data_IF_420759807960
#
_entry.id   IF_420759807960
#
_cell.length_a   1.000
_cell.length_b   1.000
_cell.length_c   1.000
_cell.angle_alpha   90.00
_cell.angle_beta   90.00
_cell.angle_gamma   90.00
#
_symmetry.space_group_name_H-M   'P 1'
#
loop_
_entity.id
_entity.type
_entity.pdbx_description
1 polymer ?
#
# COMPACT_ATOMS: atom_id res chain seq x y z
N UNK A 1 -1.36 5.28 0.63
CA UNK A 1 0.42 5.26 1.41
C UNK A 1 1.32 5.81 0.15
N UNK A 2 2.30 6.59 0.78
CA UNK A 2 3.03 6.89 -0.57
C UNK A 2 4.20 6.14 0.04
N UNK A 3 4.38 5.27 -1.20
CA UNK A 3 4.79 4.06 -1.54
C UNK A 3 7.23 4.73 -1.58
N UNK A 4 6.70 5.48 -2.25
CA UNK A 4 8.14 6.12 -2.69
C UNK A 4 8.16 7.49 -2.34
N UNK A 5 9.55 7.87 -1.24
CA UNK A 5 9.26 9.12 -0.39
C UNK A 5 11.27 9.52 -0.99
N UNK A 6 10.54 10.67 -1.79
CA UNK A 6 11.54 11.29 -1.92
C UNK A 6 12.88 11.73 -0.49
N UNK A 7 13.88 12.13 -0.70
CA UNK A 7 14.76 12.44 0.46
C UNK A 7 14.55 14.16 0.08
N UNK A 8 14.43 15.25 0.81
CA UNK A 8 14.78 16.68 0.90
C UNK A 8 16.36 16.97 -0.33
N UNK A 9 17.31 16.17 -0.02
CA UNK A 9 17.99 16.15 -0.55
C UNK A 9 18.10 15.24 -1.41
N UNK A 10 18.83 15.73 -2.50
CA UNK A 10 18.54 14.69 -4.26
C UNK A 10 19.77 14.02 -4.01
N UNK A 11 20.83 14.68 -3.51
CA UNK A 11 22.30 13.82 -3.05
C UNK A 11 21.60 12.56 -2.67
N UNK A 12 21.15 12.27 -1.55
CA UNK A 12 20.69 11.24 -1.05
C UNK A 12 19.41 10.45 -1.43
N UNK A 13 18.78 10.70 -2.71
CA UNK A 13 17.66 9.92 -3.27
C UNK A 13 16.33 9.78 -2.90
N UNK A 14 16.46 8.58 -2.41
CA UNK A 14 14.82 8.33 -1.95
C UNK A 14 15.53 7.81 -0.51
N UNK A 15 14.32 8.27 0.41
CA UNK A 15 14.06 7.84 1.31
C UNK A 15 14.22 6.35 2.06
N UNK A 16 15.45 5.97 2.59
CA UNK A 16 15.35 4.46 3.00
C UNK A 16 14.33 3.74 4.26
N UNK A 17 14.31 2.69 4.46
CA UNK A 17 12.95 2.37 5.62
C UNK A 17 13.65 2.92 7.37
N UNK A 18 14.98 2.69 6.82
CA UNK A 18 15.94 3.30 7.89
C UNK A 18 15.94 4.78 8.53
N UNK A 19 15.77 5.71 7.33
CA UNK A 19 15.57 7.28 7.38
C UNK A 19 14.03 7.54 7.81
N UNK A 20 13.39 6.58 7.51
CA UNK A 20 12.03 6.98 6.97
C UNK A 20 11.70 6.41 8.81
N UNK A 21 12.18 5.17 9.60
CA UNK A 21 12.35 5.10 10.87
C UNK A 21 12.68 6.18 11.78
N UNK A 22 13.86 6.89 11.92
CA UNK A 22 14.54 8.40 12.35
C UNK A 22 13.26 9.49 12.28
N UNK A 23 12.72 9.47 10.99
CA UNK A 23 11.50 10.42 10.86
C UNK A 23 10.70 10.77 12.01
N UNK A 24 10.01 8.62 11.79
CA UNK A 24 8.79 8.84 12.49
C UNK A 24 9.32 8.70 14.34
N UNK A 25 10.31 8.58 14.82
CA UNK A 25 11.03 8.23 15.85
C UNK A 25 11.19 10.27 16.08
N UNK A 26 11.49 10.93 15.10
CA UNK A 26 11.88 12.75 15.42
C UNK A 26 10.01 12.78 15.72
N UNK A 27 8.69 11.98 15.12
CA UNK A 27 7.85 12.89 15.04
C UNK A 27 7.42 12.15 16.23
N UNK A 28 7.60 11.47 16.94
CA UNK A 28 7.63 10.63 18.50
C UNK A 28 7.94 11.55 19.64
N UNK A 29 9.05 11.93 19.35
CA UNK A 29 9.83 13.10 20.28
C UNK A 29 9.05 14.37 20.68
N UNK A 30 8.28 14.90 18.85
CA UNK A 30 7.85 15.80 18.89
C UNK A 30 6.36 15.95 19.34
N UNK A 31 6.10 14.81 19.63
CA UNK A 31 4.43 14.39 20.46
C UNK A 31 4.70 14.37 21.67
N UNK A 32 5.83 13.90 22.20
CA UNK A 32 5.75 13.61 23.43
C UNK A 32 6.46 15.03 24.10
N UNK A 33 6.98 16.07 23.34
CA UNK A 33 7.02 17.69 23.35
C UNK A 33 5.58 18.21 23.60
N UNK A 34 5.01 18.12 22.75
CA UNK A 34 3.60 18.51 22.62
C UNK A 34 2.97 17.92 23.87
N UNK A 35 2.62 17.12 23.99
CA UNK A 35 1.96 16.75 25.28
C UNK A 35 1.67 17.22 26.24
N UNK A 36 2.99 17.54 26.76
CA UNK A 36 3.51 18.89 27.98
C UNK A 36 3.48 20.23 27.84
N UNK A 37 2.54 20.44 26.39
CA UNK A 37 2.00 21.60 26.48
C UNK A 37 1.06 22.14 25.81
N UNK A 38 0.24 21.02 25.18
CA UNK A 38 -1.38 21.06 24.78
C UNK A 38 -2.24 21.38 26.49
N UNK A 39 -3.69 21.86 26.37
CA UNK A 39 -4.79 21.57 26.72
C UNK A 39 -5.00 20.74 27.36
N UNK A 40 -5.06 20.21 28.82
CA UNK A 40 -5.73 19.07 29.16
C UNK A 40 -6.98 18.27 28.54
N UNK A 41 -7.58 18.60 28.16
CA UNK A 41 -9.00 18.46 27.03
C UNK A 41 -7.98 17.46 25.78
N UNK A 42 -6.96 17.93 25.49
CA UNK A 42 -6.35 17.16 24.16
C UNK A 42 -5.20 16.23 24.54
N UNK A 43 -4.34 16.28 25.87
CA UNK A 43 -3.48 15.29 26.50
C UNK A 43 -3.81 13.69 25.97
N UNK A 44 -4.92 13.39 26.52
CA UNK A 44 -5.65 11.77 26.53
C UNK A 44 -5.27 11.67 24.79
N UNK A 45 -5.88 12.36 23.84
CA UNK A 45 -5.92 11.98 22.36
C UNK A 45 -4.19 12.14 22.02
N UNK A 46 -3.28 13.01 22.22
CA UNK A 46 -1.85 12.99 21.77
C UNK A 46 -1.21 11.11 22.77
N UNK A 47 -1.50 10.86 23.96
CA UNK A 47 -0.69 10.33 24.41
C UNK A 47 -1.48 8.87 23.83
N UNK A 48 -2.55 8.90 23.20
CA UNK A 48 -3.03 7.64 22.55
C UNK A 48 -2.44 7.38 21.22
N UNK A 49 -2.38 8.53 20.32
CA UNK A 49 -1.60 8.87 19.22
C UNK A 49 -0.03 8.62 19.27
N UNK A 50 0.26 8.83 20.00
CA UNK A 50 1.98 8.36 20.42
C UNK A 50 2.13 6.99 20.51
N UNK A 51 1.17 6.89 21.37
CA UNK A 51 1.46 5.20 21.88
C UNK A 51 0.54 4.05 20.82
N UNK A 52 -0.30 4.64 19.74
CA UNK A 52 -0.67 3.81 18.60
C UNK A 52 0.69 4.06 17.46
N UNK A 53 1.49 4.97 17.51
CA UNK A 53 2.33 5.12 16.16
C UNK A 53 3.50 4.38 16.66
N UNK A 54 3.52 4.20 18.09
CA UNK A 54 5.21 3.65 18.68
C UNK A 54 4.51 1.61 18.09
N UNK A 55 3.50 1.42 19.07
CA UNK A 55 2.96 0.13 18.51
C UNK A 55 3.19 -0.60 16.92
N UNK A 56 2.60 0.13 16.14
CA UNK A 56 2.56 0.23 15.08
C UNK A 56 3.72 0.07 14.03
N UNK A 57 5.02 1.11 14.38
CA UNK A 57 6.13 1.75 13.96
C UNK A 57 6.58 0.59 12.74
N UNK A 58 6.88 -0.49 13.57
CA UNK A 58 7.98 -1.91 12.64
C UNK A 58 6.98 -2.16 11.68
N UNK A 59 6.11 -2.72 11.87
CA UNK A 59 4.75 -3.09 11.41
C UNK A 59 4.73 -2.29 9.41
N UNK A 60 4.27 -0.68 9.99
CA UNK A 60 4.01 0.27 9.05
C UNK A 60 5.15 0.33 7.95
N UNK A 61 7.09 0.23 8.48
CA UNK A 61 7.79 -0.03 7.91
C UNK A 61 8.26 -0.81 6.92
N UNK A 62 8.00 -2.16 6.95
CA UNK A 62 8.31 -3.24 6.85
C UNK A 62 7.81 -3.67 5.19
N UNK A 63 6.75 -2.59 4.61
CA UNK A 63 7.03 -3.19 3.43
C UNK A 63 7.93 -1.93 2.64
N UNK A 64 9.00 -1.13 3.06
CA UNK A 64 10.09 -0.12 2.89
C UNK A 64 11.02 -0.95 3.19
N UNK A 65 11.52 -2.01 3.98
CA UNK A 65 12.73 -2.82 3.94
C UNK A 65 12.61 -3.66 3.27
N UNK A 66 11.45 -4.08 2.13
CA UNK A 66 11.41 -4.57 1.21
C UNK A 66 12.01 -4.51 -0.15
N UNK A 67 11.93 -2.93 -0.13
CA UNK A 67 12.01 -2.14 -0.46
C UNK A 67 13.75 -1.30 -1.12
N UNK A 68 14.39 -1.51 0.34
CA UNK A 68 15.62 -1.28 0.45
C UNK A 68 16.56 -1.71 -0.35
N UNK A 69 16.48 -3.25 -0.68
CA UNK A 69 17.95 -3.75 -1.67
C UNK A 69 17.86 -3.14 -2.73
N UNK A 70 16.27 -3.39 -3.37
CA UNK A 70 16.18 -2.69 -5.07
C UNK A 70 16.81 -1.64 -5.15
N UNK A 71 16.15 -0.83 -4.37
CA UNK A 71 16.70 1.05 -4.44
C UNK A 71 18.47 1.06 -3.62
N UNK A 72 18.95 0.41 -3.20
CA UNK A 72 20.26 0.28 -2.65
C UNK A 72 21.07 0.13 -4.12
N UNK A 73 20.38 -0.83 -4.57
CA UNK A 73 21.00 -1.57 -5.66
C UNK A 73 20.89 -0.83 -7.29
N UNK A 74 19.78 -0.09 -7.27
CA UNK A 74 19.38 1.08 -8.50
C UNK A 74 20.43 1.98 -7.90
N UNK A 75 21.13 2.65 -7.05
CA UNK A 75 21.91 3.53 -6.51
C UNK A 75 22.76 3.42 -6.70
N UNK A 76 23.54 2.39 -6.37
CA UNK A 76 24.73 1.99 -6.81
C UNK A 76 25.03 1.83 -7.78
N UNK A 77 23.81 1.31 -8.86
CA UNK A 77 24.56 1.53 -10.56
C UNK A 77 24.51 2.94 -11.35
N UNK A 78 23.28 3.37 -10.96
CA UNK A 78 22.69 4.54 -11.49
C UNK A 78 23.28 6.19 -10.40
N UNK A 79 23.40 5.83 -9.72
CA UNK A 79 23.63 6.74 -8.67
C UNK A 79 22.40 7.55 -7.98
N UNK A 80 22.25 8.14 -6.89
CA UNK A 80 21.07 8.61 -6.10
C UNK A 80 20.33 9.32 -6.70
N UNK A 81 21.14 10.47 -7.52
CA UNK A 81 20.53 11.89 -8.26
C UNK A 81 19.63 11.23 -9.44
N UNK A 82 20.02 9.98 -9.95
CA UNK A 82 19.36 9.23 -11.06
C UNK A 82 18.07 8.74 -10.57
N UNK A 83 18.10 8.10 -9.46
CA UNK A 83 17.45 6.93 -8.72
C UNK A 83 15.76 8.17 -7.92
N UNK A 84 16.69 9.34 -7.70
CA UNK A 84 15.51 10.07 -7.30
C UNK A 84 14.66 10.97 -8.84
N UNK A 85 15.82 11.06 -9.78
CA UNK A 85 14.67 11.53 -11.15
C UNK A 85 13.84 10.54 -11.42
N UNK A 86 14.33 9.22 -11.29
CA UNK A 86 12.97 7.84 -11.97
C UNK A 86 11.78 8.20 -10.87
N UNK A 87 12.42 8.18 -9.48
CA UNK A 87 11.15 8.17 -8.24
C UNK A 87 10.01 9.28 -8.71
N UNK A 88 11.20 10.52 -9.18
CA UNK A 88 9.88 11.96 -9.36
C UNK A 88 9.13 11.01 -10.27
N UNK A 89 9.63 10.67 -11.43
CA UNK A 89 8.86 10.72 -13.04
C UNK A 89 8.11 9.52 -12.85
N UNK A 90 8.35 8.54 -11.89
CA UNK A 90 7.15 7.24 -11.12
C UNK A 90 6.19 7.76 -10.54
N UNK A 91 6.35 8.78 -9.83
CA UNK A 91 5.28 9.56 -8.46
C UNK A 91 4.68 10.26 -9.74
N UNK A 92 4.67 11.37 -10.30
CA UNK A 92 3.81 11.76 -11.44
C UNK A 92 3.70 11.12 -13.09
N UNK A 93 4.15 10.15 -12.81
CA UNK A 93 3.08 9.22 -14.16
C UNK A 93 2.20 9.66 -14.88
N UNK A 94 1.11 9.50 -13.40
CA UNK A 94 -0.36 9.94 -14.33
C UNK A 94 -0.75 11.33 -14.87
N UNK A 95 -0.29 12.16 -13.89
CA UNK A 95 0.06 14.00 -14.47
C UNK A 95 0.69 13.84 -15.42
N UNK A 96 1.74 12.98 -15.85
CA UNK A 96 2.43 13.40 -17.29
C UNK A 96 1.63 12.28 -18.28
N UNK A 97 0.42 11.72 -17.89
CA UNK A 97 -0.04 11.00 -18.80
C UNK A 97 0.60 9.66 -19.59
N UNK A 98 1.69 9.30 -18.77
CA UNK A 98 2.31 7.96 -18.89
C UNK A 98 2.00 6.70 -17.96
N UNK A 99 1.87 5.24 -18.74
CA UNK A 99 2.16 3.83 -17.62
C UNK A 99 3.26 3.97 -17.25
N UNK A 100 3.93 2.73 -16.45
CA UNK A 100 4.77 2.37 -16.45
C UNK A 100 5.99 2.11 -17.35
N UNK A 101 5.07 1.23 -18.43
CA UNK A 101 5.98 0.88 -19.73
C UNK A 101 6.54 1.93 -20.65
N UNK A 102 5.46 3.06 -20.33
CA UNK A 102 6.09 4.68 -21.33
C UNK A 102 6.91 5.23 -20.53
N UNK A 103 7.11 4.96 -19.45
CA UNK A 103 8.43 5.81 -18.53
C UNK A 103 9.35 4.84 -18.55
N UNK A 104 9.68 3.46 -18.42
CA UNK A 104 10.76 2.76 -19.10
C UNK A 104 11.28 3.52 -20.44
N UNK A 105 9.98 3.22 -21.47
CA UNK A 105 10.71 3.83 -22.96
C UNK A 105 11.66 4.81 -22.83
N UNK A 106 11.10 6.02 -21.97
CA UNK A 106 11.54 7.21 -21.86
C UNK A 106 12.62 7.12 -21.81
N UNK A 107 13.58 6.56 -20.73
CA UNK A 107 14.53 6.74 -20.19
C UNK A 107 15.80 6.14 -20.97
N UNK A 108 16.92 6.93 -20.77
CA UNK A 108 18.12 6.34 -21.35
C UNK A 108 18.13 4.69 -21.47
N UNK A 109 18.92 4.39 -22.57
CA UNK A 109 18.64 2.57 -22.57
C UNK A 109 19.67 2.27 -21.88
N UNK A 110 20.81 2.49 -21.29
CA UNK A 110 21.74 1.92 -20.13
C UNK A 110 20.57 1.58 -18.69
N UNK A 111 19.70 2.78 -18.44
CA UNK A 111 18.96 2.62 -17.31
C UNK A 111 17.42 1.69 -17.63
N UNK A 112 17.25 1.13 -18.82
CA UNK A 112 16.16 0.63 -18.48
C UNK A 112 15.95 -0.56 -17.98
N UNK A 113 16.71 -1.39 -17.56
CA UNK A 113 16.85 -2.82 -16.52
C UNK A 113 16.51 -2.44 -15.88
N UNK A 114 17.60 -1.44 -14.80
CA UNK A 114 17.33 -1.20 -13.35
C UNK A 114 15.68 -0.30 -13.03
N UNK A 115 15.57 0.50 -14.33
CA UNK A 115 14.47 1.40 -13.85
C UNK A 115 13.31 0.37 -13.97
N UNK A 116 13.30 -0.31 -14.98
CA UNK A 116 12.05 -1.24 -15.18
C UNK A 116 11.57 -2.70 -13.64
N UNK A 117 13.09 -2.77 -12.96
CA UNK A 117 13.05 -3.40 -11.94
C UNK A 117 12.60 -2.75 -10.86
N UNK A 118 13.26 -1.15 -11.06
CA UNK A 118 12.87 -0.41 -9.63
C UNK A 118 11.16 0.06 -9.72
N UNK A 119 10.50 0.13 -11.43
CA UNK A 119 9.36 0.45 -11.08
C UNK A 119 8.18 -0.64 -10.77
N UNK A 120 8.76 -1.93 -11.46
CA UNK A 120 8.32 -3.39 -10.82
C UNK A 120 7.42 -3.72 -9.39
N UNK A 121 8.68 -2.69 -8.77
CA UNK A 121 9.02 -3.45 -6.95
C UNK A 121 7.80 -2.33 -6.44
N UNK A 122 7.82 -0.98 -7.22
CA UNK A 122 7.25 0.38 -6.28
C UNK A 122 5.60 -0.27 -6.77
N UNK A 123 5.30 -0.69 -8.26
CA UNK A 123 3.96 -0.89 -8.12
C UNK A 123 3.26 -2.14 -7.83
N UNK A 124 4.59 -3.26 -7.58
CA UNK A 124 3.80 -4.23 -6.54
C UNK A 124 3.66 -3.86 -5.61
N UNK A 125 4.45 -3.00 -4.61
CA UNK A 125 3.92 -2.48 -3.66
C UNK A 125 2.61 -1.62 -3.20
N UNK A 126 2.35 -0.47 -3.94
CA UNK A 126 1.14 0.19 -4.42
C UNK A 126 0.18 -1.04 -4.50
N UNK A 127 0.03 -1.95 -5.51
CA UNK A 127 -0.57 -3.19 -5.81
C UNK A 127 -1.35 -3.71 -4.01
N UNK A 128 0.00 -4.30 -3.79
CA UNK A 128 -0.03 -4.58 -2.15
C UNK A 128 -1.07 -3.87 -1.01
N UNK A 129 -0.49 -2.70 -1.18
CA UNK A 129 -1.44 -1.85 0.16
C UNK A 129 -2.85 -1.06 -0.63
N UNK A 130 -2.90 -1.23 -1.73
CA UNK A 130 -4.52 -1.33 -2.57
C UNK A 130 -5.59 -2.30 -2.10
N UNK A 131 -4.77 -3.78 -2.23
CA UNK A 131 -5.26 -5.05 -1.46
C UNK A 131 -5.76 -4.49 0.14
N UNK A 132 -4.54 -4.55 0.83
CA UNK A 132 -5.12 -4.04 2.48
C UNK A 132 -6.14 -3.44 2.25
N UNK A 133 -6.23 -2.32 1.98
CA UNK A 133 -6.74 -1.20 1.65
C UNK A 133 -8.49 -1.45 1.70
N UNK A 134 -8.23 -2.03 0.34
CA UNK A 134 -9.60 -2.48 0.04
C UNK A 134 -10.04 -3.91 1.28
N UNK A 135 -9.79 -4.53 1.61
CA UNK A 135 -9.64 -5.82 2.82
C UNK A 135 -10.14 -4.72 4.31
N UNK A 136 -9.47 -3.83 4.64
CA UNK A 136 -9.80 -3.09 5.58
C UNK A 136 -11.34 -2.23 5.02
N UNK A 137 -11.66 -1.65 3.83
CA UNK A 137 -12.98 -1.16 4.31
C UNK A 137 -14.37 -2.21 3.75
N UNK A 138 -13.52 -3.78 4.09
CA UNK A 138 -14.59 -4.82 3.93
C UNK A 138 -14.98 -5.12 5.46
N UNK A 139 -13.51 -4.82 5.86
CA UNK A 139 -13.69 -5.56 7.99
C UNK A 139 -14.10 -3.94 8.20
N UNK A 140 -13.94 -3.11 8.06
CA UNK A 140 -14.40 -2.09 9.34
C UNK A 140 -15.72 -1.62 9.28
N UNK A 141 -16.82 -2.46 8.33
CA UNK A 141 -17.96 -1.83 8.91
C UNK A 141 -18.28 -3.14 10.05
N UNK A 142 -18.17 -4.46 9.65
CA UNK A 142 -18.62 -4.98 10.85
C UNK A 142 -17.66 -4.58 12.24
N UNK A 143 -16.51 -4.27 11.81
CA UNK A 143 -15.98 -4.21 13.40
C UNK A 143 -16.33 -2.54 14.35
N UNK A 144 -17.38 -1.80 13.17
CA UNK A 144 -17.81 -1.14 13.95
C UNK A 144 -18.97 -1.41 14.84
N UNK A 145 -19.91 -2.61 14.36
CA UNK A 145 -20.85 -3.61 15.75
C UNK A 145 -20.09 -4.44 16.57
N UNK A 146 -19.23 -5.34 16.30
CA UNK A 146 -19.40 -6.67 16.49
C UNK A 146 -17.82 -6.73 17.09
N UNK A 147 -17.11 -5.71 17.57
CA UNK A 147 -15.16 -5.17 17.98
C UNK A 147 -14.50 -6.51 18.03
N UNK A 148 -14.97 -7.59 17.62
CA UNK A 148 -14.22 -8.79 17.12
C UNK A 148 -14.59 -9.62 15.89
N UNK A 149 -13.17 -9.92 15.66
CA UNK A 149 -13.44 -10.81 14.00
C UNK A 149 -13.17 -12.23 14.32
N UNK A 150 -14.13 -13.05 14.03
CA UNK A 150 -13.63 -14.62 14.12
C UNK A 150 -13.16 -15.11 12.52
N UNK A 151 -12.68 -16.59 13.04
CA UNK A 151 -12.03 -16.98 11.77
C UNK A 151 -13.21 -17.33 11.00
N UNK A 152 -14.43 -17.61 11.38
CA UNK A 152 -15.54 -17.71 10.34
C UNK A 152 -15.89 -16.61 9.82
N UNK A 153 -16.03 -15.24 10.65
CA UNK A 153 -16.41 -14.31 9.61
C UNK A 153 -15.53 -13.66 8.88
N UNK A 154 -14.21 -13.58 9.33
CA UNK A 154 -12.91 -13.94 8.12
C UNK A 154 -12.84 -14.65 6.62
N UNK A 155 -13.36 -15.91 6.77
CA UNK A 155 -13.41 -16.93 5.62
C UNK A 155 -15.16 -15.98 4.63
N UNK A 156 -15.92 -15.96 5.38
CA UNK A 156 -17.12 -15.51 5.22
C UNK A 156 -17.06 -14.34 4.23
N UNK A 157 -16.37 -12.78 4.86
CA UNK A 157 -15.52 -12.24 3.81
C UNK A 157 -15.08 -12.40 2.72
N UNK A 158 -14.21 -13.28 2.79
CA UNK A 158 -13.47 -13.46 1.85
C UNK A 158 -14.06 -13.99 0.61
N UNK A 159 -15.14 -15.15 0.85
CA UNK A 159 -15.81 -15.92 0.21
C UNK A 159 -16.79 -15.14 -0.55
N UNK A 160 -17.31 -13.66 -0.14
CA UNK A 160 -18.35 -13.08 -0.44
C UNK A 160 -17.48 -12.00 -1.57
N UNK A 161 -16.10 -11.03 -1.13
CA UNK A 161 -15.44 -10.81 -1.08
C UNK A 161 -14.47 -10.89 -2.89
N UNK A 162 -14.65 -12.62 -2.66
CA UNK A 162 -13.85 -13.18 -4.03
C UNK A 162 -14.68 -13.39 -5.00
N UNK A 163 -16.09 -13.25 -4.58
CA UNK A 163 -17.26 -13.62 -5.72
C UNK A 163 -17.92 -12.42 -5.93
N UNK A 164 -17.68 -11.31 -5.65
CA UNK A 164 -18.48 -9.83 -5.96
C UNK A 164 -18.09 -9.36 -7.46
N UNK A 165 -18.91 -9.22 -7.81
CA UNK A 165 -18.62 -8.65 -9.73
C UNK A 165 -18.15 -6.92 -9.12
N UNK A 166 -17.16 -6.68 -10.02
CA UNK A 166 -16.92 -5.25 -10.08
C UNK A 166 -17.92 -4.52 -10.46
N UNK A 167 -18.48 -3.95 -10.03
CA UNK A 167 -19.75 -2.63 -10.82
C UNK A 167 -18.98 -1.65 -11.41
N UNK A 168 -17.87 -0.90 -11.82
CA UNK A 168 -16.72 -0.13 -12.07
C UNK A 168 -15.32 -0.86 -12.60
N UNK A 169 -14.78 -0.01 -13.14
CA UNK A 169 -13.27 -0.04 -13.73
C UNK A 169 -12.88 -0.49 -14.82
N UNK A 170 -11.91 -1.42 -14.60
CA UNK A 170 -11.18 -1.91 -15.71
C UNK A 170 -11.33 -3.61 -16.03
N UNK A 171 -11.84 -3.94 -14.79
CA UNK A 171 -12.82 -5.45 -14.31
C UNK A 171 -14.51 -5.58 -14.46
N UNK A 172 -15.42 -4.56 -15.06
CA UNK A 172 -16.37 -4.39 -14.76
C UNK A 172 -16.98 -5.52 -15.17
N UNK A 173 -18.03 -6.00 -14.52
CA UNK A 173 -18.68 -7.74 -15.39
C UNK A 173 -17.35 -9.21 -14.43
N UNK A 174 -16.85 -8.65 -13.90
CA UNK A 174 -15.85 -9.77 -13.62
C UNK A 174 -15.36 -9.68 -12.50
N UNK A 175 -15.71 -10.80 -10.80
CA UNK A 175 -15.29 -11.41 -9.75
C UNK A 175 -13.95 -11.66 -9.69
N UNK A 176 -13.20 -10.94 -8.64
CA UNK A 176 -11.43 -11.26 -8.48
C UNK A 176 -11.19 -12.86 -8.82
N UNK A 177 -12.75 -13.81 -8.67
CA UNK A 177 -12.25 -15.36 -8.57
C UNK A 177 -11.55 -15.11 -10.61
N UNK A 178 -12.80 -15.12 -11.12
CA UNK A 178 -13.26 -15.10 -12.65
C UNK A 178 -11.54 -14.31 -13.35
N UNK A 179 -10.89 -13.42 -12.56
CA UNK A 179 -9.41 -12.65 -12.90
C UNK A 179 -8.37 -13.80 -12.78
N UNK A 180 -8.46 -14.94 -11.96
CA UNK A 180 -7.33 -15.80 -11.72
C UNK A 180 -7.47 -16.53 -12.31
N UNK A 181 -8.71 -17.39 -13.00
CA UNK A 181 -8.82 -18.78 -14.19
C UNK A 181 -10.06 -18.61 -14.57
N UNK A 182 -10.28 -19.09 -15.97
CA UNK A 182 -11.65 -18.57 -17.17
C UNK A 182 -12.22 -19.38 -16.81
N UNK A 183 -12.29 -20.35 -15.68
CA UNK A 183 -13.31 -21.54 -15.65
C UNK A 183 -14.23 -21.62 -14.80
N UNK A 184 -14.01 -20.57 -13.62
CA UNK A 184 -15.07 -20.89 -12.68
C UNK A 184 -16.71 -20.40 -13.56
N UNK A 185 -17.64 -21.38 -13.42
CA UNK A 185 -19.12 -20.87 -13.63
C UNK A 185 -19.37 -19.56 -12.92
N UNK A 186 -20.20 -18.33 -13.08
CA UNK A 186 -20.61 -17.31 -12.40
C UNK A 186 -21.41 -17.97 -11.71
N UNK A 187 -21.03 -18.61 -10.41
CA UNK A 187 -21.57 -18.85 -8.92
C UNK A 187 -21.98 -17.90 -8.18
N UNK A 188 -23.02 -17.81 -7.59
CA UNK A 188 -23.62 -16.45 -6.57
C UNK A 188 -22.53 -17.41 -5.17
N UNK A 189 -22.04 -15.91 -4.36
CA UNK A 189 -21.39 -16.44 -3.12
C UNK A 189 -22.29 -17.57 -2.19
N UNK A 190 -23.25 -17.04 -2.27
CA UNK A 190 -24.35 -18.17 -1.61
C UNK A 190 -24.50 -19.28 -1.86
N UNK A 191 -24.67 -19.91 -3.36
CA UNK A 191 -24.18 -21.17 -3.75
C UNK A 191 -23.14 -21.44 -3.64
N UNK A 192 -22.07 -20.62 -3.41
CA UNK A 192 -20.48 -21.57 -3.07
C UNK A 192 -20.73 -21.84 -1.84
N UNK A 193 -21.29 -21.04 -0.87
CA UNK A 193 -21.44 -21.62 0.59
C UNK A 193 -22.53 -22.96 0.31
N UNK A 194 -23.37 -23.28 -0.19
CA UNK A 194 -23.84 -24.19 -0.45
C UNK A 194 -25.46 -24.18 -0.19
N UNK A 195 -25.87 -22.31 -0.37
CA UNK A 195 -27.36 -22.52 -0.24
C UNK A 195 -27.68 -22.23 -1.18
N UNK A 196 -29.49 -22.72 -1.81
CA UNK A 196 -29.95 -22.96 -2.63
C UNK A 196 -30.32 -21.61 -3.34
N UNK A 197 -30.08 -21.40 -4.72
CA UNK A 197 -30.21 -19.86 -5.24
C UNK A 197 -31.53 -19.69 -5.10
N UNK A 198 -32.95 -20.04 -4.29
CA UNK A 198 -33.88 -19.69 -4.27
C UNK A 198 -34.25 -18.62 -2.77
N UNK A 199 -33.18 -18.59 -2.05
CA UNK A 199 -32.83 -17.51 -1.29
C UNK A 199 -33.04 -16.35 -1.19
N UNK A 200 -32.10 -15.95 -1.79
CA UNK A 200 -31.97 -14.70 -2.55
C UNK A 200 -32.76 -13.46 -3.29
#
# INVERSE_FOLDING_TARGET
MEVVVLSADPQAGILTSQGRHAEIETVLVLLDELEMQVPPALQKEIQNLSKHLRLALSPILLFARKLDEVQQLASAQLGPQAVHLLAWAWQRRAVLGLTTTDLVKSVEPAWQVVAQTLFSAWDLTVRASSAVESWHSIVRPHLAVHRTLSAGILALLAVWHNHRIAPRGPHVGLSPLQRTDSLHQNSDWLVALGYSAQAA
#
